data_IF_387892166504
#
_entry.id   IF_387892166504
#
_cell.length_a   1.000
_cell.length_b   1.000
_cell.length_c   1.000
_cell.angle_alpha   90.00
_cell.angle_beta   90.00
_cell.angle_gamma   90.00
#
_symmetry.space_group_name_H-M   'P 1'
#
loop_
_entity.id
_entity.type
_entity.pdbx_description
1 polymer ?
#
# COMPACT_ATOMS: atom_id res chain seq x y z
N UNK A 1 32.76 -31.01 39.34
CA UNK A 1 32.73 -30.43 39.87
C UNK A 1 32.25 -28.88 39.82
N UNK A 2 31.00 -28.14 39.62
CA UNK A 2 30.53 -26.65 39.87
C UNK A 2 30.85 -25.91 38.36
N UNK A 3 30.09 -25.99 37.46
CA UNK A 3 28.97 -25.29 37.40
C UNK A 3 28.71 -23.59 37.75
N UNK A 4 28.58 -22.59 36.92
CA UNK A 4 27.50 -21.45 37.33
C UNK A 4 27.96 -20.69 36.51
N UNK A 5 27.12 -20.53 34.98
CA UNK A 5 25.86 -19.52 35.15
C UNK A 5 26.72 -18.26 34.30
N UNK A 6 26.30 -18.10 32.53
CA UNK A 6 26.51 -16.80 31.67
C UNK A 6 25.15 -16.65 32.01
N UNK A 7 25.04 -15.56 32.29
CA UNK A 7 23.57 -14.51 32.23
C UNK A 7 23.56 -13.82 31.01
N UNK A 8 22.33 -14.71 30.13
CA UNK A 8 22.02 -13.81 29.39
C UNK A 8 21.43 -12.29 29.39
N UNK A 9 21.87 -11.30 29.00
CA UNK A 9 21.02 -10.35 28.54
C UNK A 9 20.28 -9.84 27.52
N UNK A 10 19.62 -10.01 27.52
CA UNK A 10 18.35 -9.73 26.05
C UNK A 10 17.55 -8.20 26.94
N UNK A 11 18.45 -7.02 26.39
CA UNK A 11 17.63 -6.26 26.51
C UNK A 11 16.83 -6.00 25.35
N UNK A 12 15.37 -6.06 25.07
CA UNK A 12 14.73 -5.70 23.89
C UNK A 12 14.37 -4.10 24.33
N UNK A 13 15.66 -3.37 23.81
CA UNK A 13 15.09 -2.11 23.23
C UNK A 13 14.46 -1.90 22.45
N UNK A 14 13.23 -1.22 23.01
CA UNK A 14 12.24 -1.01 22.05
C UNK A 14 12.63 0.26 20.79
N UNK A 15 13.44 -0.32 19.56
CA UNK A 15 13.41 0.63 18.55
C UNK A 15 11.79 1.65 18.45
N UNK A 16 11.52 2.74 18.95
CA UNK A 16 10.56 3.33 18.52
C UNK A 16 11.15 4.24 17.10
N UNK A 17 10.45 4.08 15.64
CA UNK A 17 10.91 4.16 14.39
C UNK A 17 11.10 5.88 14.65
N UNK A 18 12.01 6.47 14.79
CA UNK A 18 12.52 7.93 14.92
C UNK A 18 12.87 8.38 13.85
N UNK A 19 12.06 9.68 13.30
CA UNK A 19 11.85 10.41 12.08
C UNK A 19 11.12 10.49 11.04
N UNK A 20 10.12 10.61 11.54
CA UNK A 20 9.10 11.47 10.68
C UNK A 20 9.85 12.64 10.57
N UNK A 21 10.11 13.40 9.19
CA UNK A 21 10.27 14.92 8.93
C UNK A 21 8.98 15.62 9.13
N UNK A 22 8.11 16.73 9.46
CA UNK A 22 7.46 17.43 9.98
C UNK A 22 6.96 17.82 8.17
N UNK A 23 6.09 17.40 7.29
CA UNK A 23 5.78 18.01 5.89
C UNK A 23 5.51 19.14 6.25
N UNK A 24 6.07 20.47 5.24
CA UNK A 24 5.83 21.62 5.15
C UNK A 24 4.85 21.75 4.52
N UNK A 25 3.59 22.74 4.80
CA UNK A 25 2.25 23.24 4.35
C UNK A 25 2.49 23.40 2.98
N UNK A 26 1.92 22.65 1.81
CA UNK A 26 1.43 23.03 0.77
C UNK A 26 -0.11 22.61 0.86
N UNK A 27 -0.22 23.62 0.31
CA UNK A 27 -2.20 24.47 0.61
C UNK A 27 -2.73 23.39 -0.62
N UNK A 28 -2.77 21.96 -0.30
CA UNK A 28 -3.58 21.09 -0.80
C UNK A 28 -5.18 21.22 -0.50
N UNK A 29 -6.12 22.33 -0.95
CA UNK A 29 -7.36 22.27 -0.91
C UNK A 29 -8.39 20.81 -0.55
N UNK A 30 -8.19 20.38 0.48
CA UNK A 30 -8.95 19.44 0.62
C UNK A 30 -10.63 19.95 1.36
N UNK A 31 -11.49 20.07 0.42
CA UNK A 31 -13.01 20.33 0.54
C UNK A 31 -13.52 19.30 1.64
N UNK A 32 -13.37 18.35 2.08
CA UNK A 32 -13.99 17.47 2.94
C UNK A 32 -13.83 18.45 4.58
N UNK A 33 -13.55 19.27 4.51
CA UNK A 33 -13.38 19.96 5.90
C UNK A 33 -14.06 20.58 6.29
N UNK A 34 -15.64 20.94 6.31
CA UNK A 34 -16.86 21.81 6.41
C UNK A 34 -17.66 20.82 7.10
N UNK A 35 -17.66 19.75 7.84
CA UNK A 35 -18.15 19.32 8.62
C UNK A 35 -17.24 18.11 9.90
N UNK A 36 -17.81 19.21 10.81
CA UNK A 36 -17.30 18.87 12.24
C UNK A 36 -15.74 19.61 12.94
N UNK A 37 -15.93 20.49 12.98
CA UNK A 37 -15.14 21.50 13.91
C UNK A 37 -16.08 22.74 14.79
N UNK A 38 -16.96 21.89 15.78
CA UNK A 38 -17.99 22.64 16.48
C UNK A 38 -16.78 23.09 17.09
N UNK A 39 -16.45 24.53 17.15
CA UNK A 39 -15.30 25.29 17.82
C UNK A 39 -16.61 26.55 18.88
N UNK A 40 -16.60 26.13 19.82
CA UNK A 40 -16.90 26.43 21.03
C UNK A 40 -15.93 27.69 21.49
N UNK A 41 -16.41 28.70 20.77
CA UNK A 41 -15.59 30.45 21.49
C UNK A 41 -13.99 30.44 21.61
N UNK A 42 -13.90 31.53 21.28
CA UNK A 42 -12.57 32.02 20.95
C UNK A 42 -10.64 31.27 21.43
N UNK A 43 -10.67 31.46 19.49
CA UNK A 43 -8.83 31.42 20.31
C UNK A 43 -7.84 30.39 18.84
N UNK A 44 -8.04 31.02 17.38
CA UNK A 44 -6.72 30.54 16.72
C UNK A 44 -6.58 29.01 16.44
N UNK A 45 -7.42 28.80 15.47
CA UNK A 45 -6.96 27.23 14.76
C UNK A 45 -6.67 27.63 13.42
N UNK A 46 -4.81 27.39 13.93
CA UNK A 46 -4.08 27.51 12.65
C UNK A 46 -3.04 25.89 12.85
N UNK A 47 -2.95 25.19 13.77
CA UNK A 47 -2.28 23.72 13.54
C UNK A 47 -3.17 22.75 14.14
N UNK A 48 -4.29 22.55 13.26
CA UNK A 48 -5.08 20.72 13.34
C UNK A 48 -4.88 20.33 12.12
N UNK A 49 -4.43 21.04 10.74
CA UNK A 49 -5.01 19.60 9.31
C UNK A 49 -3.64 18.60 9.16
N UNK A 50 -2.10 19.67 9.08
CA UNK A 50 -0.72 18.97 9.33
C UNK A 50 -1.04 17.65 10.41
N UNK A 51 -1.30 19.04 11.39
CA UNK A 51 -1.07 17.45 12.88
C UNK A 51 -2.04 16.14 12.55
N UNK A 52 -3.58 16.43 11.88
CA UNK A 52 -4.27 15.21 11.80
C UNK A 52 -3.89 14.66 10.77
N UNK A 53 -3.48 14.98 9.28
CA UNK A 53 -2.95 14.06 8.27
C UNK A 53 -1.49 13.55 8.77
N UNK A 54 -0.67 14.33 9.99
CA UNK A 54 0.61 13.69 10.39
C UNK A 54 0.25 12.46 11.55
N UNK A 55 -0.86 12.43 12.78
CA UNK A 55 -1.49 11.67 13.65
C UNK A 55 -2.07 10.29 12.42
N UNK A 56 -2.53 10.56 11.27
CA UNK A 56 -3.10 9.00 10.83
C UNK A 56 -1.73 8.49 10.05
N UNK A 57 -0.93 9.17 9.59
CA UNK A 57 0.25 8.93 9.06
C UNK A 57 0.91 7.79 10.25
N UNK A 58 0.78 8.51 11.31
CA UNK A 58 2.02 7.77 12.45
C UNK A 58 0.75 6.48 12.94
N UNK A 59 -0.86 6.48 12.86
CA UNK A 59 -1.58 5.42 13.13
C UNK A 59 -1.36 4.34 12.26
N UNK A 60 -1.04 4.32 10.93
CA UNK A 60 -0.69 3.54 9.84
C UNK A 60 0.75 3.09 9.61
N UNK A 61 1.59 4.06 10.51
CA UNK A 61 3.24 3.38 10.77
C UNK A 61 2.94 2.02 11.95
N UNK A 62 1.90 2.53 13.09
CA UNK A 62 1.84 1.70 13.93
C UNK A 62 0.97 0.21 13.15
N UNK A 63 0.08 0.45 12.42
CA UNK A 63 -1.05 -0.47 12.30
C UNK A 63 0.18 -1.31 11.22
N UNK A 64 1.30 -1.39 10.60
CA UNK A 64 2.31 -1.57 9.47
C UNK A 64 3.52 -2.42 10.60
N UNK A 65 3.62 -1.61 11.80
CA UNK A 65 4.29 -2.85 12.51
C UNK A 65 3.90 -3.47 13.32
N UNK A 66 2.71 -4.08 13.45
CA UNK A 66 1.76 -4.66 13.92
C UNK A 66 1.32 -5.84 12.99
N UNK A 67 1.03 -5.56 11.82
CA UNK A 67 0.69 -6.06 11.05
C UNK A 67 1.76 -6.42 9.39
N UNK A 68 2.98 -6.23 9.69
CA UNK A 68 3.69 -6.14 8.71
C UNK A 68 3.36 -5.37 7.25
N UNK A 69 2.72 -4.74 6.76
CA UNK A 69 2.15 -4.35 6.16
C UNK A 69 1.08 -3.01 6.29
N UNK A 70 0.71 -2.12 5.27
CA UNK A 70 0.15 -0.84 5.31
C UNK A 70 -1.37 -0.99 4.75
N UNK A 71 -1.96 -2.74 3.85
CA UNK A 71 -2.63 -2.66 3.45
C UNK A 71 -4.23 -2.87 4.67
N UNK A 72 -4.36 -2.12 4.71
CA UNK A 72 -5.83 -1.71 5.88
C UNK A 72 -6.75 -1.61 5.45
N UNK A 73 -7.51 -2.95 5.42
CA UNK A 73 -9.09 -2.99 5.04
C UNK A 73 -9.59 -1.95 5.22
N UNK A 74 -10.66 -1.50 3.83
CA UNK A 74 -11.64 -0.15 4.24
C UNK A 74 -12.80 -0.26 5.22
N UNK A 75 -12.95 -1.87 5.55
CA UNK A 75 -13.82 -1.69 7.01
C UNK A 75 -12.97 -1.30 8.85
N UNK A 76 -12.20 -1.11 8.70
CA UNK A 76 -11.05 -1.10 9.55
C UNK A 76 -11.01 0.40 9.96
N UNK A 77 -12.48 1.11 10.30
CA UNK A 77 -12.66 1.96 10.69
C UNK A 77 -12.53 3.31 9.86
N UNK A 78 -11.76 4.19 10.51
CA UNK A 78 -11.79 5.78 9.76
C UNK A 78 -10.15 5.81 9.56
N UNK A 79 -9.57 4.45 9.67
CA UNK A 79 -7.73 4.46 9.51
C UNK A 79 -7.87 3.83 8.01
N UNK A 80 -8.49 2.61 7.57
CA UNK A 80 -9.01 1.84 6.54
C UNK A 80 -9.71 2.94 5.42
N UNK A 81 -10.78 3.55 5.44
CA UNK A 81 -11.05 4.64 4.36
C UNK A 81 -10.07 6.23 4.44
N UNK A 82 -9.09 6.04 5.20
CA UNK A 82 -8.06 7.42 5.27
C UNK A 82 -7.28 6.72 3.74
N UNK A 83 -6.85 5.24 4.33
CA UNK A 83 -5.99 4.58 3.54
C UNK A 83 -6.28 4.55 2.13
N UNK A 84 -7.85 3.97 1.92
CA UNK A 84 -8.12 4.20 0.44
C UNK A 84 -8.32 5.67 0.05
N UNK A 85 -8.49 6.41 0.84
CA UNK A 85 -8.61 8.02 0.09
C UNK A 85 -7.64 8.83 -0.10
N UNK A 86 -5.94 8.20 0.26
CA UNK A 86 -4.88 8.53 -0.17
C UNK A 86 -4.44 7.77 -1.64
N UNK A 87 -4.50 6.38 -1.51
CA UNK A 87 -4.82 5.44 -2.97
C UNK A 87 -5.21 6.64 -4.07
N UNK A 88 -6.61 6.80 -3.68
CA UNK A 88 -7.78 7.27 -4.58
C UNK A 88 -6.86 8.85 -5.23
N UNK A 89 -6.55 9.47 -4.07
CA UNK A 89 -5.82 10.77 -4.64
C UNK A 89 -4.32 11.10 -4.79
N UNK A 90 -3.93 9.69 -4.86
CA UNK A 90 -2.21 9.99 -5.62
C UNK A 90 -1.97 10.70 -6.28
N UNK A 91 -2.73 11.15 -7.42
CA UNK A 91 -1.85 11.94 -8.42
C UNK A 91 -2.27 13.69 -7.64
N UNK A 92 -3.13 13.88 -6.40
CA UNK A 92 -3.42 15.39 -6.28
C UNK A 92 -3.16 15.22 -4.90
N UNK A 93 -2.08 14.11 -4.19
CA UNK A 93 -1.67 14.83 -3.00
C UNK A 93 -0.54 15.30 -3.36
N UNK A 94 0.43 16.45 -2.37
CA UNK A 94 1.86 16.93 -2.63
C UNK A 94 3.05 16.09 -2.27
N UNK A 95 3.63 16.21 -3.07
CA UNK A 95 5.30 15.40 -3.12
C UNK A 95 5.43 14.80 -1.62
N UNK A 96 5.63 15.94 -0.76
CA UNK A 96 5.84 15.46 0.50
C UNK A 96 4.99 14.60 1.34
N UNK A 97 3.71 14.44 1.12
CA UNK A 97 2.39 13.68 1.48
C UNK A 97 2.82 11.70 1.12
N UNK A 98 3.34 12.30 -0.28
CA UNK A 98 3.74 10.96 -1.13
C UNK A 98 5.11 10.27 -0.02
N UNK A 99 5.71 11.03 -0.48
CA UNK A 99 7.21 10.78 0.01
C UNK A 99 7.00 10.31 1.17
N UNK A 100 6.32 10.70 2.37
CA UNK A 100 5.79 9.98 3.24
C UNK A 100 4.86 8.85 3.84
N UNK A 101 4.40 8.81 3.07
CA UNK A 101 3.46 7.64 3.07
C UNK A 101 4.41 6.26 2.35
N UNK A 102 5.38 6.61 1.18
CA UNK A 102 6.77 6.17 0.43
C UNK A 102 7.90 5.52 1.20
N UNK A 103 8.06 6.63 2.61
CA UNK A 103 9.05 6.21 3.91
C UNK A 103 8.61 5.29 4.78
N UNK A 104 7.10 5.11 4.77
CA UNK A 104 6.74 3.99 5.99
C UNK A 104 6.26 2.49 4.68
N UNK A 105 6.81 2.97 3.72
CA UNK A 105 6.30 1.85 2.79
C UNK A 105 5.18 1.18 2.33
N UNK A 106 4.48 2.48 2.22
CA UNK A 106 2.67 2.58 1.60
C UNK A 106 2.54 2.06 0.36
N UNK A 107 1.64 0.42 0.04
CA UNK A 107 1.45 0.25 -0.64
C UNK A 107 0.13 0.90 -1.35
N UNK A 108 0.65 1.72 -2.68
CA UNK A 108 -0.59 2.25 -3.75
C UNK A 108 -1.38 1.47 -3.91
N UNK A 109 -1.17 0.35 -4.55
CA UNK A 109 -2.30 -0.85 -5.08
C UNK A 109 -1.64 -1.82 -4.53
N UNK A 110 -3.06 -2.67 -3.67
CA UNK A 110 -2.62 -3.77 -2.72
C UNK A 110 -2.85 -4.83 -3.31
N UNK A 111 -3.34 -4.24 -4.60
CA UNK A 111 -3.73 -5.74 -5.37
C UNK A 111 -2.31 -5.93 -6.22
N UNK A 112 -1.32 -5.11 -6.15
CA UNK A 112 0.36 -4.78 -6.94
C UNK A 112 1.18 -6.28 -6.75
N UNK A 113 0.75 -6.59 -5.19
CA UNK A 113 1.74 -8.26 -4.92
C UNK A 113 0.76 -9.62 -5.32
N UNK A 114 -0.48 -9.57 -5.03
CA UNK A 114 -1.04 -10.72 -5.26
C UNK A 114 -1.17 -10.64 -7.33
N UNK A 115 -1.13 -9.35 -7.93
CA UNK A 115 -0.77 -9.40 -9.31
C UNK A 115 0.48 -9.58 -9.68
N UNK A 116 2.03 -9.23 -8.80
CA UNK A 116 3.28 -9.53 -9.34
C UNK A 116 3.44 -10.95 -9.38
N UNK A 117 2.74 -11.81 -7.90
CA UNK A 117 2.94 -12.64 -7.28
C UNK A 117 2.07 -13.91 -8.81
N UNK A 118 1.52 -13.59 -9.17
CA UNK A 118 0.35 -14.29 -10.59
C UNK A 118 0.85 -14.33 -11.92
N UNK A 119 1.76 -12.87 -12.35
CA UNK A 119 2.31 -12.56 -13.01
C UNK A 119 3.99 -13.32 -13.31
N UNK A 120 4.94 -13.46 -12.01
CA UNK A 120 5.86 -14.53 -12.01
C UNK A 120 5.54 -15.86 -12.17
N UNK A 121 4.22 -16.27 -11.19
CA UNK A 121 3.64 -17.76 -11.82
C UNK A 121 3.35 -18.10 -13.22
N UNK A 122 3.00 -17.23 -14.27
CA UNK A 122 2.77 -17.32 -16.11
C UNK A 122 4.09 -16.82 -16.49
N UNK A 123 5.00 -16.29 -15.92
CA UNK A 123 6.41 -16.24 -16.49
C UNK A 123 7.37 -17.82 -16.11
N UNK A 124 7.25 -18.52 -15.12
CA UNK A 124 7.20 -19.67 -14.90
C UNK A 124 6.69 -20.65 -16.17
N UNK A 125 5.48 -20.71 -15.81
CA UNK A 125 4.43 -21.06 -16.58
C UNK A 125 5.37 -20.91 -18.17
N UNK A 126 5.18 -19.90 -18.98
CA UNK A 126 5.38 -19.84 -20.11
C UNK A 126 7.09 -20.55 -20.13
N UNK A 127 8.05 -20.15 -19.24
CA UNK A 127 9.08 -21.04 -19.34
C UNK A 127 9.77 -22.42 -19.45
N UNK A 128 8.03 -23.15 -18.92
CA UNK A 128 7.98 -24.79 -18.69
C UNK A 128 7.20 -24.85 -19.83
N UNK A 129 6.57 -24.36 -20.45
CA UNK A 129 5.64 -24.27 -21.80
C UNK A 129 5.93 -24.04 -23.14
N UNK A 130 6.57 -22.84 -23.31
CA UNK A 130 7.35 -22.12 -24.14
C UNK A 130 6.19 -20.89 -24.43
N UNK A 131 4.61 -20.80 -23.53
CA UNK A 131 3.68 -19.94 -24.05
C UNK A 131 3.39 -19.33 -23.06
N UNK A 132 2.45 -18.19 -23.46
CA UNK A 132 1.00 -17.97 -22.45
C UNK A 132 -0.01 -18.49 -22.53
N UNK A 133 -0.13 -19.26 -23.13
CA UNK A 133 -1.86 -19.81 -22.94
C UNK A 133 -1.76 -21.27 -22.22
N UNK A 134 -2.08 -20.32 -20.86
CA UNK A 134 -2.56 -21.56 -19.79
C UNK A 134 -4.05 -22.01 -20.38
N UNK A 135 -4.22 -24.03 -20.29
CA UNK A 135 -4.91 -24.73 -20.80
C UNK A 135 -5.92 -24.20 -19.33
N UNK A 136 -7.15 -24.32 -19.38
CA UNK A 136 -8.56 -24.39 -18.11
C UNK A 136 -8.05 -25.57 -17.11
N UNK A 137 -7.33 -26.71 -17.71
CA UNK A 137 -7.09 -27.55 -16.19
C UNK A 137 -5.45 -27.26 -15.61
N UNK A 138 -4.91 -26.27 -16.33
CA UNK A 138 -3.54 -25.86 -15.54
C UNK A 138 -3.37 -25.29 -14.56
N UNK A 139 -3.41 -25.44 -12.84
CA UNK A 139 -3.95 -24.22 -12.27
C UNK A 139 -4.74 -23.48 -12.09
N UNK A 140 -6.38 -24.10 -11.78
CA UNK A 140 -7.14 -23.58 -12.13
C UNK A 140 -7.31 -21.57 -11.85
N UNK A 141 -6.55 -21.44 -10.69
CA UNK A 141 -6.39 -19.90 -10.55
C UNK A 141 -5.23 -19.31 -10.96
N UNK A 142 -4.21 -19.70 -11.93
CA UNK A 142 -3.82 -18.93 -12.84
C UNK A 142 -4.45 -18.75 -14.26
N UNK A 143 -5.05 -19.95 -14.83
CA UNK A 143 -6.26 -19.57 -15.83
C UNK A 143 -7.44 -18.43 -15.95
N UNK A 144 -7.84 -18.91 -13.99
CA UNK A 144 -8.81 -17.42 -14.27
C UNK A 144 -8.26 -16.08 -14.28
N UNK A 145 -6.94 -16.15 -13.31
CA UNK A 145 -6.39 -15.00 -13.80
C UNK A 145 -5.90 -14.00 -14.56
N UNK A 146 -5.39 -15.30 -15.83
CA UNK A 146 -5.39 -14.89 -17.43
C UNK A 146 -6.21 -14.17 -18.18
N UNK A 147 -7.64 -14.85 -17.91
CA UNK A 147 -8.95 -14.59 -18.09
C UNK A 147 -9.19 -13.10 -18.05
N UNK A 148 -8.98 -13.04 -16.46
CA UNK A 148 -9.78 -11.81 -15.96
C UNK A 148 -7.96 -10.91 -16.29
N UNK A 149 -6.99 -10.60 -16.73
CA UNK A 149 -6.37 -9.89 -17.39
C UNK A 149 -7.08 -9.58 -18.64
N UNK A 150 -7.00 -10.58 -19.51
CA UNK A 150 -7.58 -10.16 -20.63
C UNK A 150 -8.99 -9.27 -21.11
N UNK A 151 -9.22 -9.72 -20.42
CA UNK A 151 -11.28 -8.91 -19.71
C UNK A 151 -11.27 -7.60 -19.74
N UNK A 152 -9.73 -7.26 -18.17
CA UNK A 152 -9.83 -5.94 -18.12
C UNK A 152 -8.69 -5.56 -18.69
N UNK A 153 -8.34 -5.62 -20.00
CA UNK A 153 -7.01 -5.01 -20.90
C UNK A 153 -7.01 -3.29 -20.00
N UNK A 154 -8.20 -3.11 -20.75
CA UNK A 154 -8.41 -1.70 -20.22
C UNK A 154 -8.49 -0.64 -19.00
N UNK A 155 -8.60 -1.30 -18.45
CA UNK A 155 -8.34 -1.09 -17.04
C UNK A 155 -7.18 -1.29 -15.90
N UNK A 156 -6.34 -1.98 -16.91
CA UNK A 156 -5.18 -2.70 -16.27
C UNK A 156 -4.54 -1.00 -16.45
N UNK A 157 -3.39 -0.49 -14.99
CA UNK A 157 -1.77 0.58 -15.68
C UNK A 157 -1.70 0.30 -17.18
N UNK A 158 -0.85 1.21 -17.14
CA UNK A 158 -0.02 0.72 -18.35
C UNK A 158 1.14 -0.26 -18.77
N UNK A 159 1.89 0.23 -16.73
CA UNK A 159 2.98 -0.72 -16.61
C UNK A 159 2.40 -2.50 -16.58
N UNK A 160 1.21 -2.62 -16.04
CA UNK A 160 0.62 -3.87 -16.38
C UNK A 160 0.27 -4.61 -17.70
N UNK A 161 0.59 -3.49 -18.59
CA UNK A 161 -0.26 -4.36 -19.89
C UNK A 161 1.65 -4.03 -20.14
N UNK A 162 2.17 -3.36 -20.62
CA UNK A 162 3.75 -3.38 -21.03
C UNK A 162 4.52 -5.06 -20.22
N UNK A 163 3.95 -5.10 -19.00
CA UNK A 163 4.77 -5.76 -18.20
C UNK A 163 4.27 -7.45 -18.98
N UNK A 164 2.84 -7.60 -19.22
CA UNK A 164 2.67 -8.44 -20.39
C UNK A 164 3.04 -8.49 -21.51
N UNK A 165 3.08 -7.48 -22.55
CA UNK A 165 3.57 -7.66 -23.30
C UNK A 165 5.12 -7.98 -23.77
N UNK A 166 5.88 -8.01 -22.47
CA UNK A 166 7.08 -7.87 -22.51
C UNK A 166 7.35 -9.67 -22.41
N UNK A 167 6.21 -9.97 -21.77
CA UNK A 167 5.96 -11.71 -21.31
C UNK A 167 5.46 -12.09 -22.48
N UNK A 168 5.15 -11.31 -23.66
CA UNK A 168 4.52 -12.54 -25.09
C UNK A 168 3.18 -13.11 -24.56
N UNK A 169 2.63 -12.35 -23.79
CA UNK A 169 1.31 -12.59 -23.20
C UNK A 169 -0.05 -11.85 -24.80
N UNK A 170 -0.36 -13.21 -24.87
CA UNK A 170 -1.77 -12.75 -26.01
C UNK A 170 -2.94 -12.69 -25.53
N UNK A 171 -3.30 -10.73 -26.32
CA UNK A 171 -4.91 -9.93 -25.67
C UNK A 171 -5.43 -11.22 -26.64
N UNK A 172 -6.40 -12.33 -26.41
CA UNK A 172 -7.58 -12.78 -27.04
C UNK A 172 -8.57 -11.40 -26.93
N UNK A 173 -9.11 -11.44 -28.09
CA UNK A 173 -10.45 -10.48 -28.48
C UNK A 173 -11.79 -11.19 -27.64
#
# INVERSE_FOLDING_TARGET
>A
TRSSRTRKLTDTAGLKPTGLVPIAEDDDGDEDYMYNCRTNGRGGSRGCLADRWNARLEELANYKTEHGHCNVPQDHGSLGRWVDKQRIKRSTLSEGRVQALDGIGFTWDPHDEAWNARFEELANYKTEHGDCDVPWNHGTPLYKWVKKQQKRKNKLSKGRVEALNELGFTWKL
#
